data_IF_407550014794
#
_entry.id   IF_407550014794
#
_cell.length_a   1.000
_cell.length_b   1.000
_cell.length_c   1.000
_cell.angle_alpha   90.00
_cell.angle_beta   90.00
_cell.angle_gamma   90.00
#
_symmetry.space_group_name_H-M   'P 1'
#
loop_
_entity.id
_entity.type
_entity.pdbx_description
1 polymer ?
#
# COMPACT_ATOMS: atom_id res chain seq x y z
N UNK A 1 -16.31 7.51 -24.68
CA UNK A 1 -17.47 8.61 -25.59
C UNK A 1 -18.34 7.25 -26.46
N UNK A 2 -18.49 6.70 -26.95
CA UNK A 2 -19.48 6.15 -28.10
C UNK A 2 -20.05 5.08 -26.87
N UNK A 3 -20.13 5.24 -25.77
CA UNK A 3 -21.02 4.19 -25.11
C UNK A 3 -21.93 5.31 -24.29
N UNK A 4 -21.96 6.81 -24.32
CA UNK A 4 -22.93 7.47 -23.79
C UNK A 4 -24.26 7.48 -24.48
N UNK A 5 -24.76 7.29 -25.69
CA UNK A 5 -25.97 6.87 -26.22
C UNK A 5 -26.64 5.72 -25.90
N UNK A 6 -25.57 4.73 -25.65
CA UNK A 6 -26.56 3.10 -25.34
C UNK A 6 -27.05 3.64 -23.64
N UNK A 7 -25.93 4.29 -22.90
CA UNK A 7 -25.92 4.38 -21.76
C UNK A 7 -27.16 5.20 -21.31
N UNK A 8 -27.59 6.13 -22.07
CA UNK A 8 -28.82 7.18 -21.93
C UNK A 8 -30.37 6.14 -22.30
N UNK A 9 -30.08 5.46 -23.24
CA UNK A 9 -31.09 4.50 -23.33
C UNK A 9 -31.21 3.66 -22.61
N UNK A 10 -30.62 2.71 -21.74
CA UNK A 10 -30.44 2.08 -20.40
C UNK A 10 -31.47 2.70 -19.54
N UNK A 11 -31.37 4.49 -19.67
CA UNK A 11 -31.97 5.20 -18.68
C UNK A 11 -30.84 5.42 -17.55
N UNK A 12 -29.64 5.13 -17.43
CA UNK A 12 -28.47 5.28 -16.11
C UNK A 12 -27.89 6.73 -16.67
N UNK A 13 -27.84 7.03 -15.71
CA UNK A 13 -27.74 8.71 -15.31
C UNK A 13 -26.05 8.82 -15.60
N UNK A 14 -25.28 9.66 -16.07
CA UNK A 14 -24.63 9.68 -16.14
C UNK A 14 -24.03 10.98 -15.23
N UNK A 15 -22.85 11.17 -14.06
CA UNK A 15 -22.92 11.77 -13.33
C UNK A 15 -21.45 11.66 -13.35
N UNK A 16 -20.98 13.39 -13.42
CA UNK A 16 -18.87 13.90 -13.81
C UNK A 16 -18.90 13.96 -12.28
N UNK A 17 -17.31 13.26 -12.00
CA UNK A 17 -16.84 13.47 -10.76
C UNK A 17 -15.19 13.84 -10.77
N UNK A 18 -15.08 15.09 -10.51
CA UNK A 18 -14.06 15.49 -11.09
C UNK A 18 -12.98 14.91 -9.98
N UNK A 19 -12.05 14.16 -9.93
CA UNK A 19 -11.28 13.84 -8.68
C UNK A 19 -9.91 12.84 -9.38
N UNK A 20 -8.77 13.02 -8.62
CA UNK A 20 -7.76 12.32 -8.89
C UNK A 20 -8.18 10.42 -8.92
N UNK A 21 -7.79 9.58 -10.02
CA UNK A 21 -8.64 8.21 -9.94
C UNK A 21 -6.68 7.37 -9.90
N UNK A 22 -5.82 8.12 -9.86
CA UNK A 22 -4.63 7.46 -10.27
C UNK A 22 -3.81 7.97 -9.38
N UNK A 23 -2.69 6.71 -9.16
CA UNK A 23 -1.71 7.05 -7.78
C UNK A 23 -1.47 7.94 -7.18
N UNK A 24 -0.82 9.13 -8.11
CA UNK A 24 0.06 10.16 -7.85
C UNK A 24 -0.20 10.90 -6.46
N UNK A 25 -1.31 11.17 -5.93
CA UNK A 25 -1.56 11.87 -4.77
C UNK A 25 -0.81 10.70 -3.59
N UNK A 26 -0.76 9.73 -3.72
CA UNK A 26 -0.73 8.37 -2.75
C UNK A 26 1.21 8.84 -2.38
N UNK A 27 1.63 9.30 -2.36
CA UNK A 27 3.07 10.09 -2.34
C UNK A 27 3.04 10.39 -1.17
N UNK A 28 2.11 11.47 -0.74
CA UNK A 28 2.54 11.56 0.17
C UNK A 28 1.55 10.82 1.74
N UNK A 29 0.92 10.26 1.24
CA UNK A 29 0.03 9.25 1.96
C UNK A 29 0.35 8.43 2.70
N UNK A 30 0.34 8.08 4.02
CA UNK A 30 0.63 7.16 4.68
C UNK A 30 0.08 5.50 4.36
N UNK A 31 1.25 4.79 4.34
CA UNK A 31 1.73 3.39 3.65
C UNK A 31 1.41 3.52 2.72
N UNK A 32 0.61 3.98 2.11
CA UNK A 32 0.78 4.30 0.39
C UNK A 32 1.82 4.25 0.00
N UNK A 33 2.81 5.47 0.25
CA UNK A 33 3.68 5.75 0.01
C UNK A 33 5.01 4.68 -0.37
N UNK A 34 4.80 3.98 0.51
CA UNK A 34 5.45 2.66 0.62
C UNK A 34 6.35 2.00 -0.67
N UNK A 35 5.34 2.08 -1.68
CA UNK A 35 5.75 1.31 -2.96
C UNK A 35 4.94 2.17 -3.75
N UNK A 36 5.42 3.71 -4.50
CA UNK A 36 4.99 4.20 -5.84
C UNK A 36 4.69 2.66 -6.65
N UNK A 37 3.08 3.35 -7.12
CA UNK A 37 2.82 2.26 -8.22
C UNK A 37 1.69 3.11 -9.11
N UNK A 38 2.29 3.54 -10.57
CA UNK A 38 1.40 4.56 -11.33
C UNK A 38 0.21 3.75 -11.82
N UNK A 39 -0.12 2.49 -11.44
CA UNK A 39 -1.13 1.64 -12.52
C UNK A 39 -2.31 2.00 -11.35
N UNK A 40 -2.20 2.46 -9.88
CA UNK A 40 -2.29 1.57 -8.79
C UNK A 40 -4.19 3.25 -8.69
N UNK A 41 -5.05 2.94 -8.00
CA UNK A 41 -5.92 4.04 -7.61
C UNK A 41 -5.23 4.65 -6.72
N UNK A 42 -6.04 6.18 -6.93
CA UNK A 42 -5.34 7.09 -5.75
C UNK A 42 -6.20 6.61 -4.37
N UNK A 43 -5.94 7.14 -3.19
CA UNK A 43 -6.67 6.80 -1.90
C UNK A 43 -7.44 7.31 -1.57
N UNK A 44 -8.00 8.58 -2.25
CA UNK A 44 -8.59 9.15 -2.35
C UNK A 44 -10.23 9.19 -3.29
N UNK A 45 -9.56 8.38 -4.19
CA UNK A 45 -10.73 8.03 -4.92
C UNK A 45 -11.45 6.49 -4.01
N UNK A 46 -10.26 5.55 -3.78
CA UNK A 46 -11.08 4.81 -2.90
C UNK A 46 -11.90 4.94 -1.74
N UNK A 47 -11.49 6.11 -1.05
CA UNK A 47 -12.29 6.50 0.22
C UNK A 47 -13.77 6.76 0.00
N UNK A 48 -13.47 7.87 -1.74
CA UNK A 48 -14.89 8.52 -1.81
C UNK A 48 -15.96 7.64 -2.30
N UNK A 49 -15.43 6.19 -2.91
CA UNK A 49 -16.62 4.94 -3.22
C UNK A 49 -17.17 4.28 -2.12
N UNK A 50 -15.84 4.04 -0.77
CA UNK A 50 -16.10 3.70 0.92
C UNK A 50 -17.54 4.52 0.93
N UNK A 51 -16.97 5.78 1.13
CA UNK A 51 -17.88 7.24 1.75
C UNK A 51 -19.68 6.85 0.70
N UNK A 52 -19.58 6.39 -0.35
CA UNK A 52 -20.31 6.87 -1.17
C UNK A 52 -21.41 5.75 -0.76
N UNK A 53 -21.12 4.34 -0.30
CA UNK A 53 -21.75 3.46 -0.29
C UNK A 53 -21.59 2.75 1.24
N UNK A 54 -20.82 3.46 2.24
CA UNK A 54 -20.73 2.62 3.71
C UNK A 54 -22.16 2.60 4.37
N UNK A 55 -22.77 3.67 4.24
CA UNK A 55 -24.54 3.96 4.82
C UNK A 55 -25.31 2.59 4.48
N UNK A 56 -25.29 2.11 2.98
CA UNK A 56 -26.13 1.95 2.35
C UNK A 56 -25.78 0.17 3.14
N UNK A 57 -24.78 -0.67 3.24
CA UNK A 57 -24.21 -1.79 3.27
C UNK A 57 -23.78 -2.06 4.90
N UNK A 58 -23.53 -0.33 5.71
CA UNK A 58 -23.00 -0.63 6.85
C UNK A 58 -21.91 -1.37 7.53
N UNK A 59 -21.22 -2.33 7.07
CA UNK A 59 -20.39 -3.31 7.26
C UNK A 59 -19.73 -4.32 6.49
N UNK A 60 -19.59 -3.80 5.48
CA UNK A 60 -19.05 -4.58 4.27
C UNK A 60 -18.17 -5.12 3.97
N UNK A 61 -17.67 -6.66 3.12
CA UNK A 61 -17.07 -7.03 2.79
C UNK A 61 -16.39 -6.54 1.31
N UNK A 62 -15.04 -5.75 1.18
CA UNK A 62 -14.91 -5.33 0.18
C UNK A 62 -14.12 -6.31 -0.65
N UNK A 63 -14.36 -6.39 -2.24
CA UNK A 63 -13.32 -7.60 -3.03
C UNK A 63 -13.26 -6.64 -3.88
N UNK A 64 -11.36 -6.81 -3.83
CA UNK A 64 -10.58 -6.20 -5.22
C UNK A 64 -9.98 -7.14 -6.30
N UNK A 65 -10.56 -7.89 -7.44
CA UNK A 65 -9.89 -8.86 -8.02
C UNK A 65 -8.62 -8.34 -8.59
N UNK A 66 -8.06 -7.64 -9.03
CA UNK A 66 -6.57 -7.12 -9.07
C UNK A 66 -6.23 -6.08 -8.03
N UNK A 67 -5.58 -6.58 -7.20
CA UNK A 67 -5.70 -5.90 -5.83
C UNK A 67 -4.02 -5.06 -6.42
N UNK A 68 -3.49 -5.51 -7.58
CA UNK A 68 -2.22 -4.55 -7.66
C UNK A 68 -1.13 -4.41 -6.28
N UNK A 69 -0.98 -3.44 -5.94
CA UNK A 69 0.19 -2.71 -4.84
C UNK A 69 -0.81 -2.83 -3.70
N UNK A 70 -2.14 -3.11 -3.56
CA UNK A 70 -3.20 -2.88 -2.07
C UNK A 70 -4.05 -1.51 -1.87
N UNK A 71 -4.09 -0.60 -2.78
CA UNK A 71 -4.82 0.44 -2.63
C UNK A 71 -6.05 -0.07 -1.69
N UNK A 72 -6.68 -0.63 -2.63
CA UNK A 72 -8.29 -0.95 -2.17
C UNK A 72 -8.62 -1.81 -1.18
N UNK A 73 -7.53 -2.91 -0.64
CA UNK A 73 -7.38 -3.41 0.31
C UNK A 73 -6.89 -2.25 1.67
N UNK A 74 -5.92 -1.53 1.50
CA UNK A 74 -5.34 -1.03 2.74
C UNK A 74 -6.28 0.05 3.11
N UNK A 75 -7.37 0.97 2.41
CA UNK A 75 -8.03 1.36 2.85
C UNK A 75 -9.31 0.67 3.24
N UNK A 76 -9.67 -0.35 2.74
CA UNK A 76 -10.70 -0.72 3.58
C UNK A 76 -9.97 -1.54 5.10
N UNK A 77 -8.75 -1.39 5.36
CA UNK A 77 -8.52 -1.98 6.56
C UNK A 77 -8.40 -0.39 7.07
N UNK A 78 -8.06 0.47 6.85
CA UNK A 78 -8.03 1.95 7.63
C UNK A 78 -9.51 2.29 7.93
N UNK A 79 -10.32 2.08 7.01
CA UNK A 79 -11.97 2.26 7.54
C UNK A 79 -12.56 1.30 8.60
N UNK A 80 -11.53 0.24 8.99
CA UNK A 80 -11.78 -1.30 9.23
C UNK A 80 -13.11 -2.39 8.85
N UNK A 81 -12.84 -1.77 7.90
CA UNK A 81 -13.91 -3.03 6.53
C UNK A 81 -12.77 -4.40 6.36
N UNK A 82 -13.48 -5.43 6.85
CA UNK A 82 -12.81 -6.73 6.01
C UNK A 82 -12.55 -6.21 4.57
N UNK A 83 -11.73 -7.53 4.26
CA UNK A 83 -11.72 -7.24 2.42
C UNK A 83 -10.64 -8.35 1.85
N UNK A 84 -10.82 -8.39 0.83
CA UNK A 84 -10.27 -9.40 -0.06
C UNK A 84 -9.70 -9.00 -1.46
N UNK A 85 -8.31 -9.53 -1.98
CA UNK A 85 -7.94 -9.13 -2.88
C UNK A 85 -7.32 -10.03 -3.75
N UNK A 86 -7.18 -10.13 -4.96
CA UNK A 86 -6.44 -11.04 -5.76
C UNK A 86 -4.84 -10.70 -6.69
N UNK A 87 -3.99 -10.78 -6.72
CA UNK A 87 -3.26 -10.64 -7.59
C UNK A 87 -2.28 -11.48 -8.19
N UNK A 88 -1.75 -11.46 -9.62
CA UNK A 88 -0.91 -12.68 -9.97
C UNK A 88 0.44 -12.53 -9.90
N UNK A 89 0.80 -11.23 -10.03
CA UNK A 89 2.30 -10.66 -9.56
C UNK A 89 2.73 -10.81 -8.05
N UNK A 90 4.05 -11.41 -8.28
CA UNK A 90 4.20 -12.11 -6.42
C UNK A 90 5.09 -10.91 -6.20
N UNK A 91 5.65 -9.71 -6.93
CA UNK A 91 6.32 -8.88 -6.48
C UNK A 91 5.22 -7.58 -5.74
N UNK A 92 3.92 -7.90 -6.59
CA UNK A 92 2.60 -6.40 -6.20
C UNK A 92 2.76 -7.55 -4.96
N UNK A 93 1.40 -8.53 -4.98
CA UNK A 93 1.61 -8.98 -3.83
C UNK A 93 2.23 -9.01 -2.39
N UNK A 94 3.53 -9.15 -2.57
CA UNK A 94 4.06 -9.07 -1.38
C UNK A 94 4.69 -7.42 -1.07
N UNK A 95 3.98 -6.82 -2.02
CA UNK A 95 3.98 -5.10 -1.58
C UNK A 95 2.69 -4.96 -0.60
N UNK A 96 1.47 -5.44 -1.43
CA UNK A 96 0.06 -5.46 -0.57
C UNK A 96 0.08 -6.28 0.63
N UNK A 97 0.66 -7.25 0.53
CA UNK A 97 0.86 -7.78 1.71
C UNK A 97 1.40 -7.16 2.89
N UNK A 98 2.87 -6.38 2.95
CA UNK A 98 3.79 -6.30 3.59
C UNK A 98 2.75 -4.19 4.18
N UNK A 99 2.13 -3.62 3.13
CA UNK A 99 1.43 -2.59 3.16
C UNK A 99 0.37 -3.11 4.15
N UNK A 100 -0.47 -4.36 4.34
CA UNK A 100 -1.50 -4.26 4.94
C UNK A 100 -1.09 -5.28 6.24
N UNK A 101 -0.04 -5.72 6.25
CA UNK A 101 0.29 -6.68 7.99
C UNK A 101 1.42 -5.94 8.83
N UNK A 102 1.89 -4.64 8.40
CA UNK A 102 3.56 -4.74 9.25
C UNK A 102 3.02 -3.21 9.98
N UNK A 103 1.82 -2.92 10.03
CA UNK A 103 1.72 -1.30 10.52
C UNK A 103 0.84 -1.49 11.80
N UNK A 104 0.47 -2.34 12.27
CA UNK A 104 -0.63 -2.58 13.35
C UNK A 104 0.83 -2.62 14.64
N UNK A 105 1.07 -1.79 14.75
CA UNK A 105 2.48 -1.94 16.11
C UNK A 105 2.11 -0.97 16.91
N UNK A 106 2.34 -1.54 18.25
CA UNK A 106 2.12 -0.83 19.62
C UNK A 106 3.35 0.23 19.73
N UNK A 107 3.53 1.86 19.32
CA UNK A 107 4.35 2.23 19.21
C UNK A 107 6.01 2.07 20.52
N UNK A 108 5.21 1.74 21.71
CA UNK A 108 6.14 1.62 22.67
C UNK A 108 7.16 0.37 22.52
N UNK A 109 6.18 -0.60 22.06
CA UNK A 109 6.97 -2.32 21.45
C UNK A 109 7.83 -1.76 20.82
N UNK A 110 7.69 -1.19 19.45
CA UNK A 110 8.65 -0.88 18.36
C UNK A 110 9.31 0.16 18.93
N UNK A 111 9.21 1.46 19.73
CA UNK A 111 10.85 1.70 20.61
C UNK A 111 11.56 0.97 21.32
N UNK A 112 11.07 0.17 21.84
CA UNK A 112 11.62 -1.11 22.96
C UNK A 112 12.80 -2.00 22.15
N UNK A 113 12.44 -2.60 20.99
CA UNK A 113 12.56 -3.17 19.97
C UNK A 113 14.09 -2.30 19.56
N UNK A 114 13.52 -1.22 18.64
CA UNK A 114 14.58 -0.65 17.85
C UNK A 114 15.54 -0.41 19.07
N UNK A 115 15.44 0.08 20.08
CA UNK A 115 16.69 0.51 21.29
C UNK A 115 17.15 -0.59 21.81
N UNK A 116 16.76 -1.56 22.10
CA UNK A 116 17.20 -3.13 22.65
C UNK A 116 17.87 -3.73 21.22
N UNK A 117 17.77 -3.42 19.89
CA UNK A 117 18.47 -3.83 18.85
C UNK A 117 20.09 -3.79 18.71
N UNK A 118 21.03 -5.08 18.51
CA UNK A 118 22.50 -4.97 18.66
C UNK A 118 22.74 -3.98 17.58
N UNK A 119 23.74 -3.14 17.60
CA UNK A 119 24.62 -2.34 16.46
C UNK A 119 25.52 -2.76 15.85
N UNK A 120 26.07 -4.00 16.85
CA UNK A 120 27.63 -4.49 16.19
C UNK A 120 27.24 -5.13 14.82
N UNK A 121 26.24 -5.89 15.22
CA UNK A 121 25.86 -6.90 13.75
C UNK A 121 25.69 -6.01 12.96
N UNK A 122 25.81 -7.11 11.44
CA UNK A 122 25.70 -6.31 10.52
C UNK A 122 25.22 -7.38 9.90
N UNK A 123 24.21 -7.66 8.63
CA UNK A 123 23.84 -8.74 7.25
C UNK A 123 24.61 -7.95 5.96
N UNK A 124 25.14 -8.99 5.30
CA UNK A 124 25.82 -8.54 4.31
C UNK A 124 24.93 -8.19 3.37
N UNK A 125 25.49 -6.81 2.63
CA UNK A 125 24.94 -6.80 1.27
C UNK A 125 24.22 -8.12 0.28
N UNK A 126 22.92 -8.07 -0.10
CA UNK A 126 22.74 -9.14 -1.33
C UNK A 126 23.94 -8.55 -2.17
N UNK A 127 23.77 -10.43 -2.85
CA UNK A 127 24.93 -10.14 -3.82
C UNK A 127 24.44 -9.54 -5.47
N UNK A 128 23.19 -9.20 -5.40
CA UNK A 128 22.56 -8.08 -6.96
C UNK A 128 22.47 -6.65 -6.34
N UNK A 129 23.09 -6.57 -5.44
CA UNK A 129 23.22 -4.93 -5.16
C UNK A 129 24.29 -4.64 -5.71
N UNK A 130 24.82 -4.56 -6.65
CA UNK A 130 26.08 -4.81 -7.18
C UNK A 130 27.09 -3.37 -7.01
N UNK A 131 26.46 -2.42 -7.14
CA UNK A 131 26.95 -0.71 -7.25
C UNK A 131 26.87 -0.09 -5.57
N UNK A 132 27.52 0.94 -5.56
CA UNK A 132 27.17 2.34 -4.65
C UNK A 132 26.07 3.35 -5.29
N UNK A 133 25.81 2.71 -6.40
CA UNK A 133 24.39 3.99 -7.17
C UNK A 133 23.26 3.34 -6.73
N UNK A 134 23.01 2.40 -6.19
CA UNK A 134 21.82 1.83 -5.37
C UNK A 134 21.29 2.71 -4.49
N UNK A 135 22.41 2.38 -3.42
CA UNK A 135 22.40 3.58 -2.32
C UNK A 135 23.39 4.06 -2.12
N UNK A 136 23.04 5.42 -1.06
CA UNK A 136 24.65 6.38 -1.04
C UNK A 136 24.95 5.21 0.50
N UNK A 137 26.88 5.51 0.35
CA UNK A 137 27.03 4.26 0.91
C UNK A 137 26.68 4.50 2.73
N UNK A 138 26.25 6.04 3.08
CA UNK A 138 25.93 5.77 4.89
C UNK A 138 24.56 5.12 4.59
N UNK A 139 23.52 5.20 3.53
CA UNK A 139 22.42 4.57 4.05
C UNK A 139 22.90 2.69 3.64
N UNK A 140 23.30 2.38 2.83
CA UNK A 140 23.72 1.11 2.82
C UNK A 140 24.21 0.10 3.88
N UNK A 141 25.46 1.04 4.98
CA UNK A 141 25.84 0.39 5.96
C UNK A 141 24.77 0.84 6.97
N UNK A 142 23.43 1.75 7.09
CA UNK A 142 22.81 1.81 8.03
C UNK A 142 21.67 0.55 7.88
N UNK A 143 21.59 0.16 6.79
CA UNK A 143 20.46 -1.34 6.33
C UNK A 143 21.57 -2.12 6.89
N UNK A 144 22.62 -2.93 6.70
CA UNK A 144 23.12 -3.37 6.91
C UNK A 144 23.38 -3.53 8.25
N UNK A 145 23.31 -2.60 9.69
CA UNK A 145 23.56 -2.39 10.14
C UNK A 145 22.05 -3.19 11.36
N UNK A 146 21.02 -2.38 10.61
CA UNK A 146 19.22 -2.78 11.05
C UNK A 146 18.86 -4.06 10.65
N UNK A 147 19.35 -4.63 9.60
CA UNK A 147 18.92 -6.01 9.45
C UNK A 147 19.73 -7.36 10.17
N UNK A 148 20.85 -6.53 10.49
CA UNK A 148 22.25 -7.53 10.98
C UNK A 148 21.61 -7.57 12.54
N UNK A 149 20.86 -6.45 13.22
CA UNK A 149 20.48 -6.00 14.37
C UNK A 149 19.02 -7.23 14.17
N UNK A 150 18.32 -6.66 13.87
CA UNK A 150 16.84 -7.78 13.44
C UNK A 150 17.14 -9.41 13.16
N UNK A 151 17.96 -9.23 12.15
CA UNK A 151 18.01 -11.55 12.19
C UNK A 151 19.05 -11.93 13.71
N UNK A 152 19.35 -10.69 14.68
CA UNK A 152 20.00 -11.24 15.78
C UNK A 152 19.06 -10.96 17.21
N UNK A 153 17.81 -11.21 17.43
CA UNK A 153 16.65 -10.79 18.21
C UNK A 153 16.08 -12.12 17.86
#
# INVERSE_FOLDING_TARGET
MDSIPYLKEIGINITENIQPIQFTPNINEHIHRWAPYVQGFSASFVQSIIDQYKEEYGNPAILDPFAGCGTVLVQAKLNGYKSFGTELNPLLQFIANTKLNCWDVRPNYLLKVYNSMPRNKNSPVPSFLKSETQFNRGVLKNLEIIKGGIESI
#
